data_IF_543911165463
#
_entry.id   IF_543911165463
#
_cell.length_a   1.000
_cell.length_b   1.000
_cell.length_c   1.000
_cell.angle_alpha   90.00
_cell.angle_beta   90.00
_cell.angle_gamma   90.00
#
_symmetry.space_group_name_H-M   'P 1'
#
loop_
_entity.id
_entity.type
_entity.pdbx_description
1 polymer ?
#
# COMPACT_ATOMS: atom_id res chain seq x y z
N UNK A 1 -9.11 3.11 -48.99
CA UNK A 1 -9.01 3.58 -47.68
C UNK A 1 -8.97 2.48 -47.05
N UNK A 2 -7.68 2.65 -45.74
CA UNK A 2 -6.81 1.28 -44.89
C UNK A 2 -7.64 1.77 -43.68
N UNK A 3 -8.93 0.74 -43.17
CA UNK A 3 -9.47 0.98 -41.78
C UNK A 3 -8.29 0.78 -40.70
N UNK A 4 -7.93 1.56 -39.85
CA UNK A 4 -7.13 1.75 -38.94
C UNK A 4 -8.19 0.97 -37.54
N UNK A 5 -7.49 -0.20 -37.55
CA UNK A 5 -7.82 -1.17 -36.70
C UNK A 5 -8.01 -0.37 -35.27
N UNK A 6 -8.91 -0.22 -34.52
CA UNK A 6 -8.82 0.47 -33.22
C UNK A 6 -8.17 -0.15 -31.82
N UNK A 7 -7.18 -0.27 -31.57
CA UNK A 7 -6.66 -0.95 -30.45
C UNK A 7 -7.37 0.13 -29.36
N UNK A 8 -8.13 -1.43 -28.91
CA UNK A 8 -8.71 -0.99 -27.58
C UNK A 8 -7.81 -0.76 -26.68
N UNK A 9 -7.58 0.24 -25.76
CA UNK A 9 -6.93 1.06 -25.00
C UNK A 9 -7.12 -0.24 -23.37
N UNK A 10 -6.26 -0.12 -22.82
CA UNK A 10 -5.64 -1.68 -22.25
C UNK A 10 -6.73 -0.79 -21.05
N UNK A 11 -7.67 -1.99 -21.15
CA UNK A 11 -8.59 -1.18 -19.82
C UNK A 11 -7.98 -1.08 -18.56
N UNK A 12 -8.66 -0.05 -17.95
CA UNK A 12 -7.79 1.41 -17.00
C UNK A 12 -8.00 0.09 -15.39
N UNK A 13 -8.46 -1.17 -15.18
CA UNK A 13 -7.91 -2.24 -14.62
C UNK A 13 -6.38 -2.46 -14.05
N UNK A 14 -5.57 -1.26 -13.94
CA UNK A 14 -4.24 -1.06 -13.34
C UNK A 14 -4.45 -1.62 -12.05
N UNK A 15 -4.63 -3.04 -11.91
CA UNK A 15 -4.39 -3.62 -10.83
C UNK A 15 -3.22 -3.04 -10.09
N UNK A 16 -3.58 -1.68 -9.13
CA UNK A 16 -2.18 -1.43 -8.43
C UNK A 16 -0.65 -2.60 -7.90
N UNK A 17 0.28 -2.28 -8.60
CA UNK A 17 0.99 -3.31 -8.68
C UNK A 17 1.36 -2.94 -6.85
N UNK A 18 0.98 -4.73 -6.93
CA UNK A 18 1.25 -5.06 -4.93
C UNK A 18 2.66 -4.94 -4.70
N UNK A 19 3.63 -3.89 -4.45
CA UNK A 19 4.43 -4.02 -3.74
C UNK A 19 4.47 -4.77 -2.56
N UNK A 20 5.28 -5.63 -2.68
CA UNK A 20 6.05 -6.56 -1.45
C UNK A 20 6.82 -5.71 -0.42
N UNK A 21 6.59 -5.54 0.67
CA UNK A 21 6.94 -4.72 2.02
C UNK A 21 7.84 -6.40 2.74
N UNK A 22 8.75 -6.14 3.26
CA UNK A 22 9.16 -7.14 4.27
C UNK A 22 10.13 -5.94 5.26
N UNK A 23 10.01 -6.38 6.53
CA UNK A 23 10.00 -6.70 7.59
C UNK A 23 12.02 -6.61 7.87
N UNK A 24 12.03 -5.37 8.13
CA UNK A 24 13.74 -5.37 8.91
C UNK A 24 14.04 -6.06 9.67
N UNK A 25 13.52 -6.58 10.86
CA UNK A 25 13.88 -6.80 12.59
C UNK A 25 13.84 -8.87 12.05
N UNK A 26 12.54 -9.38 11.50
CA UNK A 26 12.40 -10.78 11.27
C UNK A 26 11.87 -11.48 10.17
N UNK A 27 12.00 -10.58 8.85
CA UNK A 27 12.22 -10.75 7.65
C UNK A 27 10.39 -11.07 7.07
N UNK A 28 9.52 -10.74 7.90
CA UNK A 28 8.19 -11.08 7.63
C UNK A 28 7.94 -10.24 5.83
N UNK A 29 7.37 -10.79 5.53
CA UNK A 29 7.07 -10.44 3.53
C UNK A 29 5.24 -10.23 3.76
N UNK A 30 5.05 -9.29 2.96
CA UNK A 30 3.62 -9.18 2.72
C UNK A 30 3.61 -8.14 1.99
N UNK A 31 2.24 -8.24 1.25
CA UNK A 31 1.91 -6.98 -0.03
C UNK A 31 1.34 -5.24 0.98
N UNK A 32 1.87 -4.50 0.42
CA UNK A 32 2.15 -2.99 1.33
C UNK A 32 0.72 -2.86 1.51
N UNK A 33 -0.99 -3.32 0.86
CA UNK A 33 -1.78 -2.63 0.88
C UNK A 33 -3.13 -3.52 0.87
N UNK A 34 -2.59 -5.05 0.92
CA UNK A 34 -3.38 -6.28 0.52
C UNK A 34 -2.95 -7.52 1.83
N UNK A 35 -2.18 -6.98 2.10
CA UNK A 35 -1.18 -7.82 3.26
C UNK A 35 -1.94 -7.96 4.80
N UNK A 36 -1.19 -8.71 5.41
CA UNK A 36 -1.46 -8.74 6.51
C UNK A 36 -0.76 -7.60 7.73
N UNK A 37 -0.36 -6.71 7.17
CA UNK A 37 0.12 -5.62 8.20
C UNK A 37 -0.78 -5.31 9.16
N UNK A 38 -0.46 -5.02 10.12
CA UNK A 38 -1.26 -4.14 11.38
C UNK A 38 -1.11 -2.63 11.10
N UNK A 39 -2.32 -1.93 11.12
CA UNK A 39 -2.74 -1.07 10.38
C UNK A 39 -3.31 -0.16 11.77
N UNK A 40 -2.25 0.80 12.33
CA UNK A 40 -3.05 1.94 13.44
C UNK A 40 -3.22 3.01 13.07
N UNK A 41 -4.85 3.46 13.16
CA UNK A 41 -4.67 5.30 12.86
C UNK A 41 -4.69 5.86 14.39
N UNK A 42 -3.87 6.99 14.49
CA UNK A 42 -3.55 8.14 15.43
C UNK A 42 -3.91 8.93 14.92
N UNK A 43 -4.80 9.76 16.03
CA UNK A 43 -4.84 11.10 15.71
C UNK A 43 -3.69 11.89 16.77
N UNK A 44 -3.17 12.79 16.04
CA UNK A 44 -2.52 13.83 17.18
C UNK A 44 -2.23 15.11 16.48
N UNK A 45 -2.08 16.22 17.41
CA UNK A 45 -2.07 17.58 17.32
C UNK A 45 -1.92 17.57 15.70
N UNK A 46 -0.74 17.20 15.04
CA UNK A 46 -0.62 17.29 13.62
C UNK A 46 -1.33 16.83 12.53
N UNK A 47 -2.57 15.81 13.38
CA UNK A 47 -3.41 15.54 12.07
C UNK A 47 -3.49 14.45 12.76
N UNK A 48 -4.35 13.36 11.48
CA UNK A 48 -4.38 12.16 11.43
C UNK A 48 -3.22 11.42 10.56
N UNK A 49 -2.51 10.53 11.86
CA UNK A 49 -0.91 9.28 10.94
C UNK A 49 -1.61 7.77 10.79
N UNK A 50 -1.35 7.04 10.23
CA UNK A 50 -1.23 5.58 10.06
C UNK A 50 0.14 5.03 10.29
N UNK A 51 0.43 4.25 11.23
CA UNK A 51 1.56 2.99 11.93
C UNK A 51 1.11 1.84 11.14
N UNK A 52 2.19 1.60 10.40
CA UNK A 52 1.81 0.21 9.72
C UNK A 52 3.25 -1.03 10.35
N UNK A 53 2.77 -1.96 11.15
CA UNK A 53 3.51 -2.35 11.92
C UNK A 53 3.70 -4.02 11.03
N UNK A 54 4.83 -4.76 11.59
CA UNK A 54 4.52 -6.33 11.40
C UNK A 54 3.82 -7.25 12.40
N UNK A 55 2.86 -7.99 11.95
CA UNK A 55 2.09 -8.78 12.89
C UNK A 55 2.84 -10.29 13.45
N UNK A 56 4.25 -9.89 13.38
CA UNK A 56 5.56 -11.09 14.00
C UNK A 56 5.68 -10.47 15.05
N UNK A 57 6.37 -9.67 14.51
CA UNK A 57 7.46 -8.81 15.60
C UNK A 57 6.99 -7.32 16.48
N UNK A 58 5.91 -6.96 15.66
CA UNK A 58 5.33 -5.47 15.82
C UNK A 58 6.44 -4.37 15.10
N UNK A 59 7.45 -4.59 14.57
CA UNK A 59 8.43 -3.54 14.58
C UNK A 59 7.41 -2.76 13.57
N UNK A 60 6.91 -1.40 13.90
CA UNK A 60 7.08 -0.09 12.93
C UNK A 60 7.89 -0.17 11.78
N UNK A 61 6.95 -0.45 11.01
CA UNK A 61 7.96 0.03 9.24
C UNK A 61 7.83 1.14 9.06
N UNK A 62 6.43 2.16 8.90
CA UNK A 62 6.46 3.19 8.52
C UNK A 62 5.11 4.21 9.27
N UNK A 63 5.31 5.04 9.20
CA UNK A 63 4.20 6.35 10.17
C UNK A 63 4.28 7.17 8.37
N UNK A 64 2.94 7.53 8.28
CA UNK A 64 2.98 8.05 6.95
C UNK A 64 1.51 9.23 8.00
N UNK A 65 1.57 10.37 7.29
CA UNK A 65 0.52 11.43 7.60
C UNK A 65 -0.74 10.59 6.31
N UNK A 66 -1.86 10.11 7.21
CA UNK A 66 -3.09 10.20 6.12
C UNK A 66 -3.85 11.45 5.70
N UNK A 67 -3.34 12.00 5.21
CA UNK A 67 -4.18 12.93 4.36
C UNK A 67 -5.92 12.22 3.63
N UNK A 68 -6.14 11.72 4.19
CA UNK A 68 -7.85 11.68 3.93
C UNK A 68 -8.39 12.96 3.70
N UNK A 69 -8.69 13.67 2.91
CA UNK A 69 -9.80 14.83 2.51
C UNK A 69 -11.47 14.30 2.84
#
# INVERSE_FOLDING_TARGET
MSRATYRDPPSRTAHRRKSMLFCPTCGHQSPARRGDWVVEHRLTDDGRRVELSCPTCETTLTVEPSYHE
#
